data_IF_253732677639
#
_entry.id   IF_253732677639
#
_cell.length_a   1.000
_cell.length_b   1.000
_cell.length_c   1.000
_cell.angle_alpha   90.00
_cell.angle_beta   90.00
_cell.angle_gamma   90.00
#
_symmetry.space_group_name_H-M   'P 1'
#
loop_
_entity.id
_entity.type
_entity.pdbx_description
1 polymer ?
#
# COMPACT_ATOMS: atom_id res chain seq x y z
N UNK A 1 -15.12 17.60 -12.73
CA UNK A 1 -14.75 16.68 -12.51
C UNK A 1 -13.42 17.15 -10.95
N UNK A 2 -14.45 16.79 -10.00
CA UNK A 2 -13.75 16.90 -8.91
C UNK A 2 -12.79 15.62 -8.32
N UNK A 3 -12.52 15.66 -7.00
CA UNK A 3 -11.61 14.07 -6.54
C UNK A 3 -12.41 12.77 -6.73
N UNK A 4 -13.45 12.76 -7.78
CA UNK A 4 -14.48 11.75 -8.10
C UNK A 4 -13.61 10.37 -8.81
N UNK A 5 -12.40 10.56 -9.21
CA UNK A 5 -11.34 9.50 -9.65
C UNK A 5 -10.99 8.52 -8.71
N UNK A 6 -10.92 9.37 -6.84
CA UNK A 6 -10.62 8.72 -6.23
C UNK A 6 -11.98 7.85 -4.93
N UNK A 7 -12.13 6.89 -5.31
CA UNK A 7 -13.03 6.30 -4.54
C UNK A 7 -13.15 6.46 -3.34
N UNK A 8 -14.19 6.73 -2.71
CA UNK A 8 -14.72 7.08 -0.98
C UNK A 8 -13.81 8.00 -0.84
N UNK A 9 -13.58 7.96 0.75
CA UNK A 9 -13.01 8.96 1.45
C UNK A 9 -13.46 10.88 1.20
N UNK A 10 -14.66 10.54 0.85
CA UNK A 10 -15.50 11.90 0.88
C UNK A 10 -14.95 13.06 1.79
N UNK A 11 -14.91 13.04 3.20
CA UNK A 11 -14.70 13.87 4.22
C UNK A 11 -13.38 14.61 3.53
N UNK A 12 -12.66 13.97 3.26
CA UNK A 12 -10.76 14.24 2.96
C UNK A 12 -11.08 14.89 1.59
N UNK A 13 -11.51 14.78 0.89
CA UNK A 13 -12.50 15.07 -0.76
C UNK A 13 -12.39 16.82 -0.35
N UNK A 14 -13.52 16.52 0.33
CA UNK A 14 -14.29 18.20 1.11
C UNK A 14 -13.39 18.82 1.43
N UNK A 15 -12.20 18.65 2.70
CA UNK A 15 -10.92 19.15 2.93
C UNK A 15 -10.13 19.74 1.83
N UNK A 16 -9.84 19.06 1.41
CA UNK A 16 -8.95 19.41 0.12
C UNK A 16 -9.88 20.25 -1.20
N UNK A 17 -11.40 20.16 -1.21
CA UNK A 17 -11.64 21.04 -2.04
C UNK A 17 -11.70 22.52 -1.44
N UNK A 18 -11.83 22.40 -0.23
CA UNK A 18 -11.96 23.90 0.74
C UNK A 18 -10.88 24.12 0.38
N UNK A 19 -9.56 23.36 0.63
CA UNK A 19 -8.29 24.52 0.90
C UNK A 19 -7.76 24.91 -0.38
N UNK A 20 -8.38 23.92 -1.51
CA UNK A 20 -7.83 24.75 -2.38
C UNK A 20 -8.63 25.80 -2.73
N UNK A 21 -10.33 26.04 -2.57
CA UNK A 21 -10.89 27.04 -3.30
C UNK A 21 -10.18 28.56 -1.83
N UNK A 22 -10.00 28.36 -1.09
CA UNK A 22 -9.41 29.41 -0.17
C UNK A 22 -8.14 29.81 -0.53
N UNK A 23 -7.50 29.21 -1.63
CA UNK A 23 -6.05 29.36 -1.63
C UNK A 23 -4.59 28.59 -0.97
N UNK A 24 -5.71 27.91 -0.04
CA UNK A 24 -4.22 27.05 1.52
C UNK A 24 -3.70 25.92 0.67
N UNK A 25 -2.96 26.34 0.14
CA UNK A 25 -2.09 25.26 -0.28
C UNK A 25 -0.72 24.57 0.71
N UNK A 26 -0.63 23.64 1.25
CA UNK A 26 0.31 22.96 1.89
C UNK A 26 1.67 22.76 1.17
N UNK A 27 2.88 23.55 1.89
CA UNK A 27 4.16 23.04 1.09
C UNK A 27 4.66 21.59 1.31
N UNK A 28 4.21 20.63 2.11
CA UNK A 28 4.55 19.30 1.90
C UNK A 28 3.08 18.50 2.64
N UNK A 29 2.07 17.77 1.89
CA UNK A 29 1.48 16.36 2.21
C UNK A 29 2.06 15.04 2.33
N UNK A 30 1.66 14.61 2.76
CA UNK A 30 2.06 13.02 3.68
C UNK A 30 0.75 12.37 3.41
N UNK A 31 0.74 11.49 2.11
CA UNK A 31 -0.35 10.37 1.77
C UNK A 31 -0.06 9.05 2.09
N UNK A 32 -1.04 8.86 3.41
CA UNK A 32 -0.83 7.51 3.93
C UNK A 32 -1.67 6.55 3.66
N UNK A 33 -1.38 5.34 3.68
CA UNK A 33 -2.50 4.30 3.53
C UNK A 33 -1.67 2.85 2.60
N UNK A 34 -2.18 1.67 3.32
CA UNK A 34 -1.44 0.55 2.28
C UNK A 34 -1.62 0.34 0.93
N UNK A 35 -0.68 -0.28 0.49
CA UNK A 35 -0.55 -0.52 -0.84
C UNK A 35 -2.16 -0.80 -1.31
N UNK A 36 -2.51 -0.30 -2.52
CA UNK A 36 -3.68 -0.44 -3.54
C UNK A 36 -4.57 0.39 -2.81
N UNK A 37 -4.35 0.98 -1.51
CA UNK A 37 -5.05 2.46 -1.09
C UNK A 37 -5.69 3.75 -2.17
N UNK A 38 -4.70 3.94 -3.20
CA UNK A 38 -5.05 4.70 -3.86
C UNK A 38 -4.50 6.24 -3.85
N UNK A 39 -2.48 6.79 -3.13
CA UNK A 39 -2.01 7.31 -2.86
C UNK A 39 -1.75 7.53 -4.06
N UNK A 40 -1.48 7.00 -4.86
CA UNK A 40 -1.09 7.54 -6.68
C UNK A 40 -1.57 8.28 -6.99
N UNK A 41 -3.72 7.74 -6.94
CA UNK A 41 -4.25 8.64 -7.57
C UNK A 41 -4.74 9.51 -6.83
N UNK A 42 -4.54 9.65 -5.44
CA UNK A 42 -4.96 10.90 -5.02
C UNK A 42 -3.73 12.51 -5.06
N UNK A 43 -2.54 11.72 -4.98
CA UNK A 43 -1.33 12.47 -5.21
C UNK A 43 -1.61 13.26 -6.67
N UNK A 44 -1.45 12.32 -7.69
CA UNK A 44 -2.03 13.01 -9.20
C UNK A 44 -3.52 14.04 -8.92
N UNK A 45 -4.17 13.25 -8.88
CA UNK A 45 -5.29 14.84 -8.57
C UNK A 45 -5.62 15.70 -7.42
N UNK A 46 -4.50 15.32 -6.51
CA UNK A 46 -4.23 16.43 -5.86
C UNK A 46 -3.13 17.96 -7.01
N UNK A 47 -2.26 17.17 -7.42
CA UNK A 47 -1.27 18.18 -8.73
C UNK A 47 -2.08 18.71 -9.38
N UNK A 48 -2.84 17.84 -10.15
CA UNK A 48 -3.98 18.14 -11.18
C UNK A 48 -5.03 19.59 -10.35
N UNK A 49 -5.02 19.54 -9.15
CA UNK A 49 -6.14 20.71 -8.32
C UNK A 49 -5.23 21.69 -8.29
N UNK A 50 -4.11 21.43 -7.98
CA UNK A 50 -3.12 22.68 -7.39
C UNK A 50 -3.05 23.80 -8.59
N UNK A 51 -1.99 22.76 -9.68
CA UNK A 51 -1.83 23.49 -11.58
C UNK A 51 -3.16 23.50 -11.80
N UNK A 52 -4.15 23.37 -11.91
CA UNK A 52 -5.41 23.67 -12.63
C UNK A 52 -6.07 24.84 -12.64
N UNK A 53 -6.10 25.51 -13.98
CA UNK A 53 -6.21 26.88 -14.40
C UNK A 53 -7.95 27.40 -13.91
N UNK A 54 -8.72 26.31 -13.95
CA UNK A 54 -9.97 26.45 -14.30
C UNK A 54 -10.60 26.67 -12.74
N UNK A 55 -11.95 26.86 -12.58
CA UNK A 55 -12.75 27.36 -11.34
C UNK A 55 -12.86 26.20 -10.55
N UNK A 56 -13.54 24.90 -10.73
CA UNK A 56 -13.45 23.70 -10.22
C UNK A 56 -12.41 22.85 -9.82
N UNK A 57 -11.34 22.57 -9.27
CA UNK A 57 -10.67 22.07 -9.04
C UNK A 57 -10.23 20.90 -8.54
N UNK A 58 -9.91 19.74 -9.14
CA UNK A 58 -9.30 19.70 -10.41
C UNK A 58 -10.52 19.44 -11.50
N UNK A 59 -10.22 20.27 -12.52
CA UNK A 59 -11.16 20.44 -13.80
C UNK A 59 -11.45 19.03 -14.38
N UNK A 60 -10.16 18.67 -14.76
CA UNK A 60 -10.01 17.50 -15.64
C UNK A 60 -9.71 17.51 -17.04
N UNK A 61 -10.35 19.33 -17.64
CA UNK A 61 -10.39 19.23 -18.88
C UNK A 61 -9.27 20.01 -19.20
N UNK A 62 -8.67 21.06 -18.82
CA UNK A 62 -7.37 22.10 -18.52
C UNK A 62 -6.52 21.58 -19.56
N UNK A 63 -5.50 22.21 -19.80
CA UNK A 63 -4.22 22.11 -20.20
C UNK A 63 -3.35 21.11 -19.15
N UNK A 64 -2.98 21.89 -18.14
CA UNK A 64 -2.32 21.40 -16.97
C UNK A 64 -2.61 20.08 -16.44
N UNK A 65 -4.59 19.95 -16.31
CA UNK A 65 -4.85 18.92 -15.29
C UNK A 65 -4.41 17.71 -16.67
N UNK A 66 -4.91 17.65 -17.63
CA UNK A 66 -4.74 16.70 -18.89
C UNK A 66 -3.20 16.45 -18.89
N UNK A 67 -2.05 17.13 -18.73
CA UNK A 67 -1.23 17.09 -18.93
C UNK A 67 -0.37 16.56 -17.44
N UNK A 68 -1.36 16.69 -16.35
CA UNK A 68 -0.65 16.01 -14.95
C UNK A 68 -1.07 14.40 -14.70
N UNK A 69 -2.12 14.21 -15.62
CA UNK A 69 -3.40 13.09 -16.00
C UNK A 69 -2.55 11.88 -16.57
N UNK A 70 -1.78 12.59 -17.32
CA UNK A 70 -1.13 12.00 -18.24
C UNK A 70 0.37 11.58 -18.27
N UNK A 71 0.96 12.46 -17.10
CA UNK A 71 2.16 12.02 -16.98
C UNK A 71 3.35 13.03 -17.64
N UNK A 72 2.79 14.06 -18.68
CA UNK A 72 3.39 14.30 -18.90
C UNK A 72 3.81 16.20 -18.88
N UNK A 73 3.34 16.83 -17.30
CA UNK A 73 2.99 17.67 -16.96
C UNK A 73 4.73 17.82 -16.61
N UNK A 74 5.49 19.09 -17.22
CA UNK A 74 7.15 19.75 -16.84
C UNK A 74 6.93 19.98 -14.99
N UNK A 75 6.42 20.40 -14.80
CA UNK A 75 6.12 20.84 -12.82
C UNK A 75 5.87 20.02 -12.14
N UNK A 76 5.32 18.53 -12.90
CA UNK A 76 4.69 17.63 -11.73
C UNK A 76 5.77 16.54 -11.74
N UNK A 77 6.78 16.05 -10.52
CA UNK A 77 7.69 15.70 -10.97
C UNK A 77 7.78 14.07 -10.50
N UNK A 78 7.77 13.42 -10.62
CA UNK A 78 8.23 11.81 -9.92
C UNK A 78 8.91 11.24 -9.43
N UNK A 79 9.71 11.36 -8.34
CA UNK A 79 10.88 11.08 -8.18
C UNK A 79 10.58 9.90 -7.49
N UNK A 80 11.35 8.67 -8.49
CA UNK A 80 11.26 7.10 -8.21
C UNK A 80 12.63 6.73 -8.81
N UNK A 81 12.97 5.53 -8.46
CA UNK A 81 14.60 5.14 -9.51
C UNK A 81 13.92 3.70 -8.84
N UNK A 82 13.85 3.00 -9.81
CA UNK A 82 13.82 1.63 -10.58
C UNK A 82 14.68 0.43 -9.95
N UNK A 83 15.80 1.40 -10.09
CA UNK A 83 17.07 0.50 -9.74
C UNK A 83 17.37 0.42 -8.64
N UNK A 84 16.96 1.17 -7.40
CA UNK A 84 16.98 0.87 -6.31
C UNK A 84 15.49 0.44 -4.98
N UNK A 85 15.55 -0.21 -4.10
CA UNK A 85 14.59 -0.10 -3.52
C UNK A 85 14.56 1.21 -2.34
N UNK A 86 15.01 1.43 -2.31
CA UNK A 86 15.50 3.15 -1.20
C UNK A 86 15.65 4.09 -2.35
N UNK A 87 15.46 5.69 -2.28
CA UNK A 87 15.85 6.34 -3.28
C UNK A 87 17.48 6.32 -2.52
N UNK A 88 18.48 6.70 -2.85
CA UNK A 88 20.06 6.87 -2.52
C UNK A 88 19.98 8.75 -2.45
N UNK A 89 21.00 8.41 -0.79
CA UNK A 89 21.37 10.29 -0.22
C UNK A 89 21.77 10.98 -1.67
N UNK A 90 22.65 10.52 -2.52
CA UNK A 90 23.30 10.80 -3.10
C UNK A 90 22.50 11.66 -3.97
N UNK A 91 21.35 11.11 -4.59
CA UNK A 91 20.63 11.58 -5.66
C UNK A 91 19.69 12.34 -4.91
N UNK A 92 19.33 12.52 -4.18
CA UNK A 92 18.48 13.79 -2.74
C UNK A 92 19.32 14.79 -2.71
N UNK A 93 20.58 14.99 -2.50
CA UNK A 93 21.66 16.05 -2.69
C UNK A 93 22.32 16.66 -4.11
N UNK A 94 22.49 15.52 -4.98
CA UNK A 94 23.14 15.67 -6.20
C UNK A 94 21.98 16.18 -6.96
N UNK A 95 20.68 16.20 -7.02
CA UNK A 95 19.85 16.01 -8.12
C UNK A 95 18.94 16.72 -8.07
N UNK A 96 18.22 16.09 -6.76
CA UNK A 96 16.85 16.42 -6.26
C UNK A 96 16.88 18.21 -5.68
N UNK A 97 17.52 18.22 -4.63
CA UNK A 97 18.33 19.46 -4.08
C UNK A 97 17.94 20.51 -5.10
N UNK A 98 18.89 20.80 -5.73
CA UNK A 98 19.09 21.76 -6.89
C UNK A 98 17.90 21.85 -7.62
N UNK A 99 17.25 21.23 -8.09
CA UNK A 99 15.86 21.26 -8.55
C UNK A 99 15.26 21.96 -8.37
N UNK A 100 15.14 21.61 -6.90
CA UNK A 100 13.88 22.20 -6.36
C UNK A 100 14.07 23.63 -6.06
N UNK A 101 15.09 24.35 -6.56
CA UNK A 101 15.47 25.96 -6.62
C UNK A 101 15.15 26.34 -7.60
N UNK A 102 14.92 25.61 -8.54
CA UNK A 102 14.58 25.77 -10.27
C UNK A 102 13.51 26.14 -9.81
N UNK A 103 12.45 27.15 -10.75
CA UNK A 103 11.96 28.09 -11.01
C UNK A 103 10.62 26.72 -11.65
N UNK A 104 9.50 26.79 -11.45
CA UNK A 104 8.50 26.40 -12.33
C UNK A 104 8.68 26.45 -13.52
N UNK A 105 7.96 26.15 -14.59
CA UNK A 105 7.99 26.17 -15.95
C UNK A 105 6.73 26.70 -16.76
N UNK A 106 6.06 26.38 -16.63
CA UNK A 106 4.87 26.67 -17.20
C UNK A 106 3.14 26.85 -16.10
N UNK A 107 3.49 26.91 -14.61
CA UNK A 107 3.17 27.33 -13.99
C UNK A 107 3.45 27.64 -12.40
N UNK A 108 1.97 27.85 -11.46
CA UNK A 108 2.74 29.02 -10.31
C UNK A 108 3.41 27.99 -9.17
N UNK A 109 3.38 26.86 -9.73
CA UNK A 109 4.04 25.53 -8.27
C UNK A 109 4.38 25.03 -9.34
N UNK A 110 5.70 24.16 -8.40
CA UNK A 110 6.64 22.67 -9.09
C UNK A 110 6.12 22.00 -7.83
N UNK A 111 5.79 20.94 -8.39
CA UNK A 111 4.99 19.83 -7.74
C UNK A 111 5.82 18.21 -7.66
N UNK A 112 6.55 18.16 -6.66
CA UNK A 112 7.14 16.73 -6.26
C UNK A 112 6.39 15.50 -6.14
N UNK A 113 6.15 14.73 -6.39
CA UNK A 113 5.71 13.11 -6.30
C UNK A 113 6.72 12.44 -5.34
N UNK A 114 7.22 12.37 -4.45
CA UNK A 114 8.16 10.80 -3.91
C UNK A 114 7.15 9.91 -3.26
N UNK A 115 7.58 8.45 -4.47
CA UNK A 115 6.63 7.41 -4.20
C UNK A 115 7.33 6.23 -3.71
N UNK A 116 8.52 6.62 -3.55
CA UNK A 116 9.51 5.40 -2.90
C UNK A 116 10.14 5.72 -1.71
N UNK A 117 10.02 4.80 -0.94
CA UNK A 117 10.80 4.64 0.38
C UNK A 117 12.50 5.63 0.77
N UNK A 118 12.09 6.20 1.66
CA UNK A 118 13.47 6.87 2.00
C UNK A 118 14.60 5.97 3.15
N UNK A 119 15.38 6.07 2.91
CA UNK A 119 16.41 5.82 4.37
C UNK A 119 16.28 7.20 5.17
N UNK A 120 17.08 6.77 6.51
CA UNK A 120 17.22 7.94 7.39
C UNK A 120 17.69 8.59 6.65
N UNK A 121 18.86 8.89 6.49
CA UNK A 121 20.00 9.52 5.69
C UNK A 121 19.08 10.17 4.53
N UNK A 122 18.38 10.01 3.91
CA UNK A 122 17.55 10.37 2.71
C UNK A 122 16.42 11.09 3.18
N UNK A 123 16.02 10.82 4.62
CA UNK A 123 14.50 11.48 5.06
C UNK A 123 15.60 12.73 5.76
N UNK A 124 16.69 12.73 6.23
CA UNK A 124 17.64 13.92 6.88
C UNK A 124 18.03 15.12 6.10
N UNK A 125 18.39 14.44 4.34
CA UNK A 125 18.85 15.39 2.90
C UNK A 125 17.52 15.87 2.96
N UNK A 126 16.18 15.25 3.23
CA UNK A 126 15.27 15.86 2.44
C UNK A 126 14.51 17.24 3.98
N UNK A 127 14.82 16.84 4.93
CA UNK A 127 14.21 17.94 6.04
C UNK A 127 14.95 19.39 5.91
N UNK A 128 16.42 19.46 5.57
CA UNK A 128 16.77 20.61 4.82
C UNK A 128 15.97 21.72 4.01
N UNK A 129 15.35 20.72 3.11
CA UNK A 129 14.27 21.54 1.70
C UNK A 129 12.99 21.98 2.29
N UNK A 130 12.37 20.69 3.35
CA UNK A 130 10.75 21.06 4.17
C UNK A 130 10.88 21.90 5.15
N UNK A 131 12.00 22.34 5.44
CA UNK A 131 12.47 23.57 6.67
C UNK A 131 12.28 24.97 5.69
N UNK A 132 12.89 25.14 5.01
CA UNK A 132 12.92 26.41 4.08
C UNK A 132 12.26 26.22 2.55
N UNK A 133 11.28 25.73 2.25
CA UNK A 133 11.30 25.05 0.91
C UNK A 133 10.15 26.25 -0.13
N UNK A 134 11.25 26.56 -1.12
CA UNK A 134 10.56 27.96 -1.91
C UNK A 134 9.05 27.94 -1.90
N UNK A 135 8.73 28.70 -2.04
CA UNK A 135 7.03 29.46 -2.00
C UNK A 135 6.21 28.59 -3.38
N UNK A 136 7.11 28.22 -4.30
CA UNK A 136 5.76 27.70 -5.55
C UNK A 136 6.33 25.99 -5.12
N UNK A 137 7.49 25.63 -4.14
CA UNK A 137 7.36 24.04 -4.01
C UNK A 137 6.73 23.35 -3.55
N UNK A 138 5.84 22.25 -3.97
CA UNK A 138 4.52 21.27 -3.12
C UNK A 138 5.72 19.84 -3.28
N UNK A 139 5.09 19.28 -1.81
CA UNK A 139 6.57 17.94 -1.70
C UNK A 139 4.56 16.85 -1.42
N UNK A 140 4.66 16.15 -2.47
CA UNK A 140 3.70 14.54 -2.31
C UNK A 140 4.38 13.53 -1.58
N UNK A 141 4.19 12.96 -0.18
CA UNK A 141 5.18 11.90 -0.03
C UNK A 141 4.42 10.89 0.21
N UNK A 142 4.62 9.70 -0.09
CA UNK A 142 3.40 8.42 -0.01
C UNK A 142 4.20 7.61 0.43
N UNK A 143 3.57 7.20 1.47
CA UNK A 143 4.19 6.40 2.61
C UNK A 143 2.91 5.18 2.86
N UNK A 144 3.28 3.85 2.85
CA UNK A 144 2.71 2.65 2.66
C UNK A 144 2.29 2.47 4.65
N UNK A 145 3.42 2.97 5.38
CA UNK A 145 3.34 3.23 7.05
C UNK A 145 3.88 4.24 7.35
N UNK A 146 3.03 5.65 7.87
CA UNK A 146 3.63 6.56 8.27
C UNK A 146 4.90 6.72 9.52
N UNK A 147 4.86 5.52 10.27
CA UNK A 147 5.69 4.99 11.55
C UNK A 147 7.30 5.08 10.77
N UNK A 148 7.41 4.64 9.73
CA UNK A 148 8.38 4.38 9.19
C UNK A 148 9.42 5.98 8.59
N UNK A 149 8.55 6.79 8.73
CA UNK A 149 9.21 8.50 8.71
C UNK A 149 9.43 8.88 10.13
N UNK A 150 10.50 9.48 10.32
CA UNK A 150 11.09 10.50 11.27
C UNK A 150 9.89 11.33 11.45
N UNK A 151 9.48 11.76 12.53
CA UNK A 151 8.88 12.50 13.76
C UNK A 151 8.57 14.16 12.82
N UNK A 152 10.42 14.60 12.22
CA UNK A 152 10.76 15.63 12.11
C UNK A 152 9.85 15.82 10.85
N UNK A 153 10.20 15.11 10.15
CA UNK A 153 9.12 14.75 8.92
C UNK A 153 8.16 15.04 8.63
N UNK A 154 7.56 13.93 9.35
CA UNK A 154 5.87 14.30 9.34
C UNK A 154 5.10 15.24 10.42
N UNK A 155 6.07 16.34 11.16
CA UNK A 155 5.63 16.95 11.95
C UNK A 155 5.37 18.54 10.60
N UNK A 156 6.39 18.35 9.61
CA UNK A 156 6.30 19.72 8.54
C UNK A 156 5.25 19.27 7.51
N UNK A 157 4.98 17.83 7.15
CA UNK A 157 3.61 17.60 6.27
C UNK A 157 1.99 17.46 6.90
N UNK A 158 1.40 17.97 6.11
CA UNK A 158 -0.28 17.67 6.05
C UNK A 158 -0.66 16.14 5.84
N UNK A 159 -0.67 15.54 6.76
CA UNK A 159 -1.47 14.39 6.75
C UNK A 159 -2.62 14.19 6.04
N UNK A 160 -2.92 13.13 5.00
CA UNK A 160 -4.34 13.03 4.16
C UNK A 160 -4.12 11.68 4.33
N UNK A 161 -4.39 10.95 5.03
CA UNK A 161 -4.79 9.17 5.35
C UNK A 161 -6.22 8.72 4.68
N UNK A 162 -5.48 7.71 3.66
CA UNK A 162 -6.68 7.21 3.25
C UNK A 162 -7.30 6.07 3.84
N UNK A 163 -8.65 5.98 4.22
CA UNK A 163 -9.68 4.97 4.27
C UNK A 163 -10.21 3.42 3.92
N UNK A 164 -10.27 2.41 4.25
CA UNK A 164 -10.93 1.39 3.63
C UNK A 164 -12.09 1.87 3.14
N UNK A 165 -12.67 1.75 1.99
CA UNK A 165 -13.82 1.73 1.31
C UNK A 165 -14.81 0.84 2.09
N UNK A 166 -16.47 1.12 2.29
CA UNK A 166 -17.84 0.43 2.78
C UNK A 166 -17.55 -0.89 1.67
N UNK A 167 -17.66 -1.71 2.07
CA UNK A 167 -17.39 -3.32 1.23
C UNK A 167 -18.86 -3.13 0.17
N UNK A 168 -19.68 -2.31 -0.04
CA UNK A 168 -20.85 -2.69 -0.92
C UNK A 168 -20.27 -1.46 -2.33
N UNK A 169 -19.57 -0.66 -1.99
CA UNK A 169 -19.08 0.19 -2.94
C UNK A 169 -17.58 -0.34 -3.47
N UNK A 170 -16.90 -1.11 -2.82
CA UNK A 170 -15.29 -1.63 -3.25
C UNK A 170 -16.52 -2.60 -4.46
N UNK A 171 -17.59 -3.54 -4.11
CA UNK A 171 -18.08 -4.97 -4.71
C UNK A 171 -18.48 -4.35 -6.19
N UNK A 172 -19.68 -3.31 -5.76
CA UNK A 172 -19.87 -2.52 -7.58
C UNK A 172 -18.73 -2.11 -7.98
N UNK A 173 -17.76 -1.30 -7.62
CA UNK A 173 -16.94 -0.83 -8.11
C UNK A 173 -15.81 -2.35 -9.08
N UNK A 174 -15.63 -3.33 -8.08
CA UNK A 174 -14.89 -4.46 -8.75
C UNK A 174 -16.06 -5.35 -9.67
N UNK A 175 -17.48 -5.00 -9.73
CA UNK A 175 -17.82 -5.74 -10.17
C UNK A 175 -17.88 -5.03 -12.26
N UNK A 176 -17.81 -3.59 -11.78
CA UNK A 176 -17.60 -3.15 -13.14
C UNK A 176 -16.10 -3.14 -13.95
N UNK A 177 -14.87 -3.18 -12.99
CA UNK A 177 -13.52 -3.49 -13.75
C UNK A 177 -13.15 -4.84 -13.97
N UNK A 178 -14.20 -6.29 -13.27
CA UNK A 178 -14.05 -7.50 -14.02
C UNK A 178 -15.23 -8.05 -14.07
N UNK A 179 -16.11 -7.98 -15.12
CA UNK A 179 -17.62 -7.97 -15.79
C UNK A 179 -17.63 -10.07 -15.41
N UNK A 180 -16.77 -10.10 -16.01
CA UNK A 180 -16.30 -11.95 -16.09
C UNK A 180 -16.14 -12.79 -14.72
N UNK A 181 -15.95 -11.58 -13.80
CA UNK A 181 -15.56 -12.49 -12.46
C UNK A 181 -16.69 -12.93 -12.10
N UNK A 182 -17.04 -14.14 -11.36
CA UNK A 182 -18.27 -14.44 -10.47
C UNK A 182 -18.37 -13.77 -9.29
N UNK A 183 -19.97 -13.60 -8.80
CA UNK A 183 -20.01 -12.61 -7.56
C UNK A 183 -19.40 -13.05 -6.30
N UNK A 184 -18.91 -14.38 -6.30
CA UNK A 184 -18.51 -14.88 -5.40
C UNK A 184 -17.37 -14.30 -5.12
N UNK A 185 -15.89 -14.57 -6.43
CA UNK A 185 -15.24 -14.34 -6.17
C UNK A 185 -14.46 -12.37 -5.72
N UNK A 186 -15.89 -11.44 -6.70
CA UNK A 186 -15.47 -10.41 -6.22
C UNK A 186 -16.11 -10.30 -4.74
N UNK A 187 -16.73 -10.98 -4.35
CA UNK A 187 -16.86 -10.77 -2.77
C UNK A 187 -16.07 -10.99 -1.86
N UNK A 188 -15.30 -12.20 -2.04
CA UNK A 188 -13.91 -12.69 -1.42
C UNK A 188 -12.87 -11.85 -1.75
N UNK A 189 -12.47 -11.46 -2.82
CA UNK A 189 -11.63 -9.65 -3.31
C UNK A 189 -11.47 -9.27 -2.21
N UNK A 190 -13.11 -8.41 -2.29
CA UNK A 190 -13.77 -6.94 -0.92
C UNK A 190 -13.03 -7.57 0.34
N UNK A 191 -13.41 -8.77 0.34
CA UNK A 191 -13.69 -9.13 2.24
C UNK A 191 -11.72 -8.92 2.14
N UNK A 192 -10.94 -10.17 1.67
CA UNK A 192 -9.26 -10.07 1.72
C UNK A 192 -8.36 -8.73 1.34
N UNK A 193 -8.97 -7.49 1.03
CA UNK A 193 -8.63 -6.78 0.49
C UNK A 193 -8.23 -5.70 1.73
N UNK A 194 -8.97 -6.09 2.90
CA UNK A 194 -9.28 -5.10 3.70
C UNK A 194 -9.74 -3.73 3.42
N UNK A 195 -10.54 -3.62 2.24
CA UNK A 195 -11.27 -2.71 1.84
C UNK A 195 -10.26 -1.43 0.75
N UNK A 196 -9.61 -2.00 0.33
CA UNK A 196 -8.61 -1.56 -0.43
C UNK A 196 -8.85 -1.64 -1.90
N UNK A 197 -9.11 -1.01 -2.82
CA UNK A 197 -9.52 -1.33 -4.29
C UNK A 197 -8.24 -2.03 -4.93
N UNK A 198 -7.01 -1.54 -5.03
CA UNK A 198 -5.89 -1.77 -5.90
C UNK A 198 -5.38 -3.27 -5.11
N UNK A 199 -5.64 -3.27 -3.81
CA UNK A 199 -5.61 -4.90 -3.60
C UNK A 199 -6.21 -5.79 -3.79
N UNK A 200 -7.69 -5.43 -3.59
CA UNK A 200 -8.85 -6.30 -4.29
C UNK A 200 -9.20 -6.51 -5.80
N UNK A 201 -8.05 -5.77 -6.44
CA UNK A 201 -7.57 -6.11 -7.87
C UNK A 201 -7.03 -6.65 -7.97
N UNK A 202 -5.25 -6.72 -7.48
CA UNK A 202 -4.33 -7.42 -7.73
C UNK A 202 -5.23 -9.23 -7.38
N UNK A 203 -5.81 -9.16 -6.37
CA UNK A 203 -6.21 -11.03 -5.60
C UNK A 203 -7.41 -10.99 -6.58
N UNK A 204 -8.07 -10.51 -7.83
CA UNK A 204 -8.64 -10.92 -9.08
C UNK A 204 -7.91 -10.83 -9.73
N UNK A 205 -6.47 -10.16 -10.68
CA UNK A 205 -5.62 -10.66 -11.91
C UNK A 205 -4.72 -11.63 -11.28
N UNK A 206 -4.17 -11.51 -10.14
CA UNK A 206 -3.41 -13.06 -9.57
C UNK A 206 -3.80 -14.26 -9.81
N UNK A 207 -5.40 -14.31 -9.84
CA UNK A 207 -6.05 -15.16 -9.65
C UNK A 207 -6.49 -15.61 -8.03
N UNK A 208 -7.99 -16.20 -7.69
CA UNK A 208 -7.89 -16.17 -6.17
C UNK A 208 -7.51 -17.67 -6.01
N UNK A 209 -6.79 -17.90 -6.75
CA UNK A 209 -5.92 -19.30 -6.67
C UNK A 209 -4.84 -18.91 -5.11
N UNK A 210 -4.96 -19.38 -4.31
CA UNK A 210 -3.69 -19.43 -3.46
C UNK A 210 -2.71 -20.06 -3.86
N UNK A 211 -1.38 -19.88 -3.67
CA UNK A 211 -0.47 -20.56 -3.75
C UNK A 211 -0.16 -21.79 -3.39
N UNK A 212 0.02 -22.58 -4.29
CA UNK A 212 0.08 -24.57 -4.19
C UNK A 212 0.88 -24.54 -2.67
N UNK A 213 1.39 -23.85 -2.27
CA UNK A 213 1.76 -23.97 -1.15
C UNK A 213 0.77 -23.65 0.16
N UNK A 214 -0.47 -22.81 -0.07
CA UNK A 214 -1.46 -22.72 0.78
C UNK A 214 -1.79 -23.80 0.97
N UNK A 215 -2.80 -24.37 0.02
CA UNK A 215 -3.34 -25.61 -0.14
C UNK A 215 -2.25 -27.03 0.87
N UNK A 216 -1.27 -27.35 0.75
CA UNK A 216 -0.19 -27.86 1.35
C UNK A 216 -0.16 -27.71 2.84
N UNK A 217 -0.04 -26.14 3.37
CA UNK A 217 0.01 -26.11 4.31
C UNK A 217 -1.41 -26.31 5.34
N UNK A 218 -2.81 -26.12 4.48
CA UNK A 218 -3.74 -26.07 5.10
C UNK A 218 -4.27 -27.81 5.59
N UNK A 219 -3.83 -28.43 4.48
CA UNK A 219 -3.95 -29.96 4.79
C UNK A 219 -2.66 -30.48 5.83
N UNK A 220 -1.54 -30.08 5.91
CA UNK A 220 -0.08 -30.55 6.66
C UNK A 220 -0.80 -29.67 8.30
N UNK A 221 -1.19 -28.60 8.04
CA UNK A 221 -1.45 -28.19 9.58
C UNK A 221 -3.07 -28.85 10.11
N UNK A 222 -3.88 -28.76 9.56
CA UNK A 222 -5.47 -29.48 9.62
C UNK A 222 -5.32 -30.74 10.41
N UNK A 223 -4.07 -31.84 9.94
CA UNK A 223 -3.98 -33.06 9.83
C UNK A 223 -3.13 -32.91 11.01
N UNK A 224 -2.29 -32.24 11.23
CA UNK A 224 -1.35 -32.73 12.16
C UNK A 224 -0.15 -33.17 12.30
N UNK A 225 0.31 -32.97 10.81
CA UNK A 225 1.32 -33.62 10.54
C UNK A 225 2.66 -31.98 10.36
N UNK A 226 3.52 -33.01 11.50
CA UNK A 226 4.91 -32.46 11.57
C UNK A 226 5.76 -32.49 10.95
N UNK A 227 5.61 -33.47 10.06
CA UNK A 227 6.83 -33.98 9.06
C UNK A 227 6.66 -33.19 7.33
N UNK A 228 5.06 -32.91 7.24
CA UNK A 228 4.55 -32.47 5.84
C UNK A 228 4.73 -31.23 6.18
N UNK A 229 4.65 -30.17 6.99
CA UNK A 229 4.67 -29.19 7.52
C UNK A 229 6.09 -28.95 7.30
N UNK A 230 7.24 -29.73 7.65
CA UNK A 230 8.61 -29.12 7.64
C UNK A 230 8.98 -29.27 6.00
N UNK A 231 8.10 -30.84 5.45
CA UNK A 231 8.79 -30.78 4.01
C UNK A 231 8.80 -29.46 2.97
N UNK A 232 7.64 -29.00 3.39
CA UNK A 232 6.28 -27.96 2.87
C UNK A 232 7.76 -26.49 3.19
N UNK A 233 8.01 -26.68 4.60
CA UNK A 233 9.23 -25.22 4.57
C UNK A 233 10.41 -25.20 4.24
N UNK A 234 11.11 -26.56 4.46
CA UNK A 234 12.47 -26.81 3.62
C UNK A 234 12.40 -26.12 2.27
N UNK A 235 12.29 -26.18 1.28
CA UNK A 235 12.33 -25.69 -0.14
C UNK A 235 12.03 -24.37 0.23
N UNK A 236 11.59 -23.89 0.57
CA UNK A 236 11.23 -22.25 1.37
C UNK A 236 12.26 -21.20 2.26
N UNK A 237 12.91 -22.40 2.74
CA UNK A 237 14.04 -21.84 3.25
C UNK A 237 15.49 -20.83 2.04
N UNK A 238 14.93 -21.39 1.10
CA UNK A 238 16.15 -21.01 -0.30
C UNK A 238 15.69 -19.63 -1.23
N UNK A 239 13.99 -19.28 -1.02
CA UNK A 239 13.34 -18.08 -1.43
C UNK A 239 13.86 -16.85 -0.65
N UNK A 240 13.51 -15.93 -1.96
CA UNK A 240 13.72 -14.13 -1.14
C UNK A 240 12.82 -14.13 -0.72
N UNK A 241 12.65 -12.88 0.18
CA UNK A 241 11.69 -12.46 1.24
C UNK A 241 10.40 -11.85 1.19
N UNK A 242 10.65 -11.31 -0.43
CA UNK A 242 9.90 -10.91 -1.34
C UNK A 242 8.27 -11.85 -1.56
N UNK A 243 9.23 -13.03 -2.15
CA UNK A 243 8.31 -14.11 -1.98
C UNK A 243 7.83 -14.87 -1.12
N UNK A 244 8.07 -14.66 0.30
CA UNK A 244 8.14 -15.60 1.37
C UNK A 244 6.81 -14.75 2.58
N UNK A 245 6.98 -13.40 2.40
CA UNK A 245 5.91 -12.19 3.28
C UNK A 245 4.82 -12.96 2.99
N UNK A 246 4.39 -12.83 1.16
CA UNK A 246 2.59 -13.21 0.92
C UNK A 246 2.48 -14.43 1.27
N UNK A 247 2.80 -15.50 0.84
CA UNK A 247 2.63 -16.89 2.02
C UNK A 247 2.62 -17.00 2.99
N UNK A 248 3.42 -16.53 3.98
CA UNK A 248 3.06 -16.58 4.94
C UNK A 248 1.62 -15.37 5.51
N UNK A 249 1.56 -14.03 4.96
CA UNK A 249 0.48 -13.15 4.93
C UNK A 249 -1.07 -14.17 4.96
N UNK A 250 -0.91 -15.02 3.29
CA UNK A 250 -1.73 -15.87 3.49
C UNK A 250 -2.68 -16.74 4.31
N UNK A 251 -1.55 -17.74 4.56
CA UNK A 251 -1.59 -18.80 5.65
C UNK A 251 -2.20 -17.51 7.06
N UNK A 252 -1.64 -16.61 7.44
CA UNK A 252 -1.94 -16.13 8.79
C UNK A 252 -3.64 -15.68 8.41
N UNK A 253 -3.74 -14.98 7.54
CA UNK A 253 -5.49 -14.72 6.95
C UNK A 253 -6.50 -15.96 7.20
N UNK A 254 -5.91 -16.83 6.80
CA UNK A 254 -6.75 -18.04 6.59
C UNK A 254 -6.90 -18.73 7.79
N UNK A 255 -5.83 -18.51 8.89
CA UNK A 255 -5.92 -19.33 10.10
C UNK A 255 -6.80 -18.07 11.20
N UNK A 256 -6.71 -16.81 10.95
CA UNK A 256 -7.73 -15.74 11.60
C UNK A 256 -8.69 -15.93 11.02
N UNK A 257 -9.33 -16.24 9.65
CA UNK A 257 -10.46 -16.65 9.26
C UNK A 257 -11.41 -18.01 9.81
N UNK A 258 -10.25 -18.95 9.72
CA UNK A 258 -10.77 -20.22 10.58
C UNK A 258 -11.17 -19.69 12.21
N UNK A 259 -10.28 -19.30 13.07
CA UNK A 259 -10.36 -18.67 14.33
C UNK A 259 -11.84 -17.65 14.50
N UNK A 260 -12.14 -17.00 13.99
CA UNK A 260 -12.98 -16.01 13.69
C UNK A 260 -14.18 -16.60 13.83
N UNK A 261 -14.98 -17.83 13.49
CA UNK A 261 -16.40 -18.68 13.28
C UNK A 261 -17.14 -17.96 12.47
N UNK A 262 -17.04 -17.28 11.64
CA UNK A 262 -17.48 -16.32 10.65
C UNK A 262 -18.90 -18.11 10.09
N UNK A 263 -20.43 -17.48 10.22
CA UNK A 263 -20.69 -18.63 8.98
C UNK A 263 -20.78 -18.54 7.61
N UNK A 264 -20.15 -17.76 7.06
CA UNK A 264 -19.43 -18.00 5.84
C UNK A 264 -17.86 -18.31 5.81
N UNK A 265 -17.04 -19.29 6.19
CA UNK A 265 -15.70 -19.57 5.62
C UNK A 265 -14.80 -19.98 4.83
N UNK A 266 -14.17 -20.01 4.09
CA UNK A 266 -13.68 -20.36 3.07
C UNK A 266 -13.74 -21.83 3.30
N UNK A 267 -13.67 -22.75 2.30
CA UNK A 267 -13.50 -24.58 2.34
C UNK A 267 -12.30 -24.27 2.88
N UNK A 268 -11.08 -23.36 2.62
CA UNK A 268 -9.81 -24.42 3.32
C UNK A 268 -9.85 -23.44 4.76
N UNK A 269 -9.96 -22.29 5.29
CA UNK A 269 -10.56 -22.05 6.66
C UNK A 269 -11.55 -23.47 7.33
N UNK A 270 -12.59 -23.44 6.65
CA UNK A 270 -13.45 -23.99 7.07
C UNK A 270 -12.45 -26.09 7.31
N UNK A 271 -11.99 -26.38 6.79
CA UNK A 271 -10.70 -27.81 7.16
C UNK A 271 -9.83 -27.40 8.01
N UNK A 272 -9.51 -26.23 8.11
CA UNK A 272 -8.38 -26.11 9.71
C UNK A 272 -9.52 -26.39 11.19
N UNK A 273 -10.62 -25.51 10.69
CA UNK A 273 -11.84 -25.18 11.92
C UNK A 273 -12.00 -26.13 12.69
N UNK A 274 -12.42 -27.28 11.56
CA UNK A 274 -13.22 -28.87 11.91
C UNK A 274 -11.98 -29.75 12.47
N UNK A 275 -10.70 -29.89 12.21
CA UNK A 275 -9.93 -30.49 12.72
C UNK A 275 -9.19 -29.84 13.77
N UNK A 276 -8.43 -28.67 13.80
CA UNK A 276 -8.05 -28.01 15.02
C UNK A 276 -8.53 -27.50 16.02
N UNK A 277 -8.42 -27.13 17.36
CA UNK A 277 -8.76 -26.56 18.33
C UNK A 277 -8.59 -24.77 18.22
N UNK A 278 -9.07 -24.06 18.59
CA UNK A 278 -8.91 -22.81 18.45
C UNK A 278 -8.08 -22.30 19.15
N UNK A 279 -7.31 -23.07 20.67
CA UNK A 279 -6.13 -22.56 21.47
C UNK A 279 -4.59 -23.04 20.29
N UNK A 280 -4.98 -24.28 19.61
CA UNK A 280 -3.91 -24.75 18.03
C UNK A 280 -3.17 -23.67 17.38
N UNK A 281 -5.09 -23.59 16.68
CA UNK A 281 -5.23 -22.46 15.69
C UNK A 281 -4.50 -20.41 15.88
N UNK A 282 -4.85 -20.46 17.46
CA UNK A 282 -4.33 -19.37 18.04
C UNK A 282 -2.89 -19.14 17.96
N UNK A 283 -2.25 -20.25 18.56
CA UNK A 283 -0.57 -20.71 18.77
C UNK A 283 -0.30 -20.07 17.37
N UNK A 284 -0.89 -20.80 16.21
CA UNK A 284 -0.02 -20.74 15.23
C UNK A 284 -0.27 -19.49 14.64
N UNK A 285 -1.32 -18.68 14.85
CA UNK A 285 -1.54 -17.10 14.15
C UNK A 285 0.07 -16.42 14.82
N UNK A 286 -0.31 -16.51 16.10
CA UNK A 286 1.09 -16.14 17.05
C UNK A 286 2.65 -15.88 16.11
N UNK A 287 2.85 -17.83 15.91
CA UNK A 287 4.07 -17.82 15.39
C UNK A 287 3.81 -17.28 14.01
N UNK A 288 2.91 -17.14 13.24
CA UNK A 288 2.99 -16.39 11.56
C UNK A 288 3.10 -15.20 12.26
N UNK A 289 2.65 -14.32 12.92
CA UNK A 289 2.75 -12.79 12.85
C UNK A 289 4.61 -12.94 13.61
N UNK A 290 4.84 -13.33 14.24
CA UNK A 290 6.25 -13.56 14.16
C UNK A 290 7.02 -13.76 13.50
N UNK A 291 7.15 -14.64 12.80
CA UNK A 291 7.72 -14.69 11.53
C UNK A 291 7.51 -13.72 10.47
N UNK A 292 6.43 -13.05 10.58
CA UNK A 292 6.21 -12.20 9.64
C UNK A 292 6.89 -10.77 9.86
N UNK A 293 6.81 -10.70 11.40
CA UNK A 293 8.00 -9.39 11.79
C UNK A 293 9.16 -9.81 11.43
N UNK A 294 9.96 -11.52 11.86
CA UNK A 294 10.91 -11.61 11.65
C UNK A 294 11.52 -10.95 10.04
N UNK A 295 10.59 -11.56 9.06
CA UNK A 295 10.63 -11.65 7.55
C UNK A 295 11.01 -9.82 7.20
N UNK A 296 10.11 -9.06 7.65
CA UNK A 296 10.18 -7.77 7.97
C UNK A 296 11.19 -7.08 8.48
N UNK A 297 12.43 -7.69 9.60
CA UNK A 297 13.81 -7.40 10.28
C UNK A 297 14.66 -8.10 9.05
N UNK A 298 15.76 -8.13 9.56
CA UNK A 298 16.97 -8.61 8.58
C UNK A 298 17.06 -9.87 9.24
N UNK A 299 16.25 -10.98 9.63
CA UNK A 299 16.03 -11.82 9.79
C UNK A 299 16.28 -13.22 8.27
N UNK A 300 16.97 -14.12 8.26
CA UNK A 300 16.98 -14.98 7.05
C UNK A 300 15.91 -15.94 6.82
N UNK A 301 15.03 -15.77 5.55
CA UNK A 301 13.97 -16.52 5.04
C UNK A 301 14.43 -18.46 6.01
N UNK A 302 15.56 -19.16 5.59
CA UNK A 302 16.08 -20.10 6.14
C UNK A 302 15.61 -20.09 7.99
N UNK A 303 15.91 -19.06 8.81
CA UNK A 303 15.96 -19.47 9.87
C UNK A 303 14.34 -19.13 10.14
N UNK A 304 13.90 -17.85 9.31
CA UNK A 304 11.78 -18.01 9.95
C UNK A 304 11.39 -19.62 10.02
N UNK A 305 11.92 -20.10 8.26
CA UNK A 305 11.63 -21.57 8.30
C UNK A 305 11.21 -22.66 8.93
N UNK A 306 12.91 -22.52 9.66
CA UNK A 306 13.46 -23.72 10.58
C UNK A 306 12.55 -23.13 12.07
N UNK A 307 12.23 -21.67 12.29
CA UNK A 307 11.69 -21.96 13.69
C UNK A 307 10.26 -21.99 13.36
N UNK A 308 9.50 -21.98 12.55
CA UNK A 308 8.17 -22.21 11.95
C UNK A 308 7.70 -23.77 12.13
N UNK A 309 8.87 -24.63 10.98
CA UNK A 309 8.75 -25.47 11.34
C UNK A 309 8.45 -26.48 12.73
N UNK A 310 9.08 -25.77 13.77
CA UNK A 310 9.09 -25.77 15.01
C UNK A 310 7.65 -25.73 15.92
N UNK A 311 7.39 -23.98 15.26
CA UNK A 311 6.48 -23.16 16.34
C UNK A 311 5.12 -24.20 15.84
N UNK A 312 4.81 -24.32 14.77
CA UNK A 312 3.57 -24.81 13.95
C UNK A 312 2.70 -26.23 14.53
N UNK A 313 3.85 -27.05 15.39
CA UNK A 313 4.13 -28.32 15.74
C UNK A 313 2.68 -28.64 16.59
#
# INVERSE_FOLDING_TARGET
MSFDALLGNEQLKTDLARSLQTGHISHCYLITGPQGSGKHTLARLLAAAILCQGRDKPCGVCHPCRKVLEGGHPDFITWEDPDYQKIPVKLIRETFRPDVFIKPNESEHKIYMISQELGLEGQNALLTILEEPPAYAVFLLLADNPQKLLPTVRSRCRELKLSALPRQLLEERLSRDFPQASREDLRRAAERSGGFLGQAKALLEEGLSLPPQTAAFVRAFAGGDALALTELLVPMEKWKRDALIPVLSGWLALLEEALAGYREISTLAGEIAARRTAPDIYRAIQALQNALTYAQGNVSPGAICGWLAWALR
#
